data_IF_833013480743
#
_entry.id   IF_833013480743
#
_cell.length_a   1.000
_cell.length_b   1.000
_cell.length_c   1.000
_cell.angle_alpha   90.00
_cell.angle_beta   90.00
_cell.angle_gamma   90.00
#
_symmetry.space_group_name_H-M   'P 1'
#
loop_
_entity.id
_entity.type
_entity.pdbx_description
1 polymer ?
#
# COMPACT_ATOMS: atom_id res chain seq x y z
N UNK A 1 -80.96 24.99 -35.89
CA UNK A 1 -80.61 24.16 -35.13
C UNK A 1 -78.91 23.67 -35.19
N UNK A 2 -77.96 24.25 -34.33
CA UNK A 2 -76.28 24.47 -34.82
C UNK A 2 -75.99 23.47 -33.81
N UNK A 3 -75.16 21.99 -34.24
CA UNK A 3 -74.38 21.16 -33.19
C UNK A 3 -73.41 21.72 -33.20
N UNK A 4 -72.53 22.24 -31.89
CA UNK A 4 -71.53 23.06 -31.39
C UNK A 4 -70.35 21.38 -31.07
N UNK A 5 -69.59 21.15 -32.32
CA UNK A 5 -68.72 20.48 -31.48
C UNK A 5 -67.76 20.23 -31.27
N UNK A 6 -67.47 19.80 -29.58
CA UNK A 6 -66.21 19.89 -28.49
C UNK A 6 -65.06 19.51 -29.24
N UNK A 7 -64.26 20.24 -29.31
CA UNK A 7 -62.33 20.39 -29.95
C UNK A 7 -61.82 19.94 -28.47
N UNK A 8 -61.77 18.78 -27.85
CA UNK A 8 -60.64 18.13 -26.95
C UNK A 8 -59.51 18.95 -27.03
N UNK A 9 -58.75 19.70 -26.19
CA UNK A 9 -57.48 20.10 -26.18
C UNK A 9 -56.37 19.10 -26.12
N UNK A 10 -55.75 19.02 -27.04
CA UNK A 10 -54.68 17.69 -26.35
C UNK A 10 -53.55 19.04 -25.63
N UNK A 11 -53.35 19.02 -24.56
CA UNK A 11 -52.35 19.38 -23.47
C UNK A 11 -50.92 19.07 -24.08
N UNK A 12 -50.26 20.13 -24.65
CA UNK A 12 -49.12 20.42 -24.72
C UNK A 12 -48.24 20.01 -23.51
N UNK A 13 -47.56 18.53 -23.51
CA UNK A 13 -46.59 18.34 -22.20
C UNK A 13 -45.31 18.81 -23.14
N UNK A 14 -45.24 19.95 -22.05
CA UNK A 14 -43.95 20.68 -22.35
C UNK A 14 -42.58 19.47 -22.04
N UNK A 15 -41.94 19.19 -23.15
CA UNK A 15 -40.50 18.52 -22.81
C UNK A 15 -39.70 18.88 -22.53
N UNK A 16 -39.18 18.97 -20.87
CA UNK A 16 -38.37 19.58 -20.57
C UNK A 16 -36.90 19.46 -21.23
N UNK A 17 -36.05 20.67 -21.29
CA UNK A 17 -34.98 20.58 -21.64
C UNK A 17 -33.93 19.85 -20.88
N UNK A 18 -33.24 18.52 -21.01
CA UNK A 18 -32.74 17.89 -20.28
C UNK A 18 -31.65 18.98 -20.03
N UNK A 19 -31.21 18.91 -18.72
CA UNK A 19 -29.91 19.80 -18.29
C UNK A 19 -28.39 19.01 -18.36
N UNK A 20 -27.33 19.08 -18.42
CA UNK A 20 -26.17 18.12 -18.74
C UNK A 20 -26.32 17.65 -17.75
N UNK A 21 -26.20 18.08 -16.49
CA UNK A 21 -25.87 16.87 -15.44
C UNK A 21 -27.30 16.15 -15.61
N UNK A 22 -28.47 16.37 -16.00
CA UNK A 22 -29.07 15.28 -15.60
C UNK A 22 -29.30 14.49 -17.07
N UNK A 23 -28.47 14.84 -18.16
CA UNK A 23 -27.54 14.21 -19.06
C UNK A 23 -26.89 12.94 -18.67
N UNK A 24 -26.08 13.03 -18.51
CA UNK A 24 -24.50 12.53 -17.58
C UNK A 24 -25.15 11.48 -16.62
N UNK A 25 -26.61 12.01 -15.78
CA UNK A 25 -26.65 10.65 -14.37
C UNK A 25 -27.78 10.02 -15.58
N UNK A 26 -28.19 10.44 -16.48
CA UNK A 26 -29.38 9.02 -16.94
C UNK A 26 -28.01 8.28 -17.96
N UNK A 27 -27.05 8.96 -18.26
CA UNK A 27 -26.20 7.76 -19.55
C UNK A 27 -25.79 7.22 -18.55
N UNK A 28 -24.86 7.46 -17.36
CA UNK A 28 -24.20 6.53 -15.78
C UNK A 28 -25.94 5.59 -15.59
N UNK A 29 -26.97 5.85 -15.60
CA UNK A 29 -27.64 4.73 -15.55
C UNK A 29 -28.09 3.86 -16.22
N UNK A 30 -28.48 3.88 -17.54
CA UNK A 30 -28.70 3.70 -19.08
C UNK A 30 -26.81 2.71 -18.89
N UNK A 31 -25.60 3.18 -18.84
CA UNK A 31 -24.69 2.16 -19.01
C UNK A 31 -24.57 0.97 -18.11
N UNK A 32 -25.18 1.52 -16.60
CA UNK A 32 -25.65 0.45 -15.48
C UNK A 32 -26.53 -1.01 -16.17
N UNK A 33 -27.49 -0.28 -16.51
CA UNK A 33 -28.67 -1.21 -16.75
C UNK A 33 -28.03 -2.17 -18.10
N UNK A 34 -27.62 -1.60 -19.52
CA UNK A 34 -26.77 -2.24 -20.53
C UNK A 34 -25.52 -3.08 -20.11
N UNK A 35 -25.26 -3.04 -18.91
CA UNK A 35 -24.40 -4.02 -18.69
C UNK A 35 -25.41 -5.35 -17.75
N UNK A 36 -26.34 -5.01 -17.27
CA UNK A 36 -26.88 -5.84 -16.97
C UNK A 36 -27.15 -7.34 -17.56
N UNK A 37 -27.97 -8.33 -17.04
CA UNK A 37 -28.71 -9.90 -17.56
C UNK A 37 -29.80 -9.53 -18.30
N UNK A 38 -30.32 -8.00 -18.03
CA UNK A 38 -31.40 -7.76 -18.71
C UNK A 38 -31.35 -6.42 -19.07
N UNK A 39 -30.65 -6.39 -20.23
CA UNK A 39 -30.55 -5.06 -21.24
C UNK A 39 -31.48 -4.27 -21.71
N UNK A 40 -31.74 -3.11 -21.39
CA UNK A 40 -33.63 -2.64 -21.71
C UNK A 40 -33.22 -2.49 -23.43
N UNK A 41 -34.03 -2.35 -23.54
CA UNK A 41 -34.49 -1.92 -25.39
C UNK A 41 -34.97 -0.59 -25.47
N UNK A 42 -34.97 0.24 -26.43
CA UNK A 42 -35.03 1.47 -26.89
C UNK A 42 -36.90 1.91 -25.93
N UNK A 43 -37.27 1.14 -26.32
CA UNK A 43 -39.21 1.19 -25.43
C UNK A 43 -38.91 1.38 -24.35
N UNK A 44 -38.39 0.28 -23.04
CA UNK A 44 -38.35 0.39 -22.45
C UNK A 44 -37.45 1.90 -21.51
N UNK A 45 -36.66 1.92 -21.95
CA UNK A 45 -35.79 3.42 -21.93
C UNK A 45 -36.68 4.44 -21.97
N UNK A 46 -37.46 5.00 -23.27
CA UNK A 46 -38.32 5.81 -23.44
C UNK A 46 -39.32 5.97 -22.61
N UNK A 47 -39.98 4.69 -22.23
CA UNK A 47 -41.21 4.48 -21.39
C UNK A 47 -40.56 5.23 -19.79
N UNK A 48 -39.61 4.36 -19.43
CA UNK A 48 -38.90 4.22 -17.77
C UNK A 48 -38.89 5.93 -17.48
N UNK A 49 -37.97 6.45 -18.64
CA UNK A 49 -37.70 7.84 -18.39
C UNK A 49 -38.15 9.28 -19.12
N UNK A 50 -39.42 8.37 -19.64
CA UNK A 50 -40.95 9.51 -19.80
C UNK A 50 -40.18 10.27 -21.19
N UNK A 51 -39.34 9.83 -22.00
CA UNK A 51 -38.66 10.60 -23.26
C UNK A 51 -39.18 9.86 -23.91
N UNK A 52 -39.03 10.56 -25.19
CA UNK A 52 -39.08 10.32 -26.96
C UNK A 52 -38.01 9.22 -27.45
N UNK A 53 -38.48 8.06 -27.91
CA UNK A 53 -37.89 7.51 -28.76
C UNK A 53 -36.46 8.06 -29.22
N UNK A 54 -36.76 8.66 -29.85
CA UNK A 54 -35.66 9.85 -30.61
C UNK A 54 -34.72 10.51 -29.18
N UNK A 55 -35.11 11.00 -27.75
CA UNK A 55 -34.15 11.70 -27.29
C UNK A 55 -33.39 10.32 -26.52
N UNK A 56 -33.72 8.94 -26.49
CA UNK A 56 -33.31 7.76 -25.99
C UNK A 56 -31.85 8.09 -27.25
N UNK A 57 -31.99 7.94 -28.54
CA UNK A 57 -30.92 8.22 -29.82
C UNK A 57 -30.03 8.88 -29.26
N UNK A 58 -30.38 9.89 -28.92
CA UNK A 58 -29.73 11.31 -28.50
C UNK A 58 -28.67 11.26 -27.36
N UNK A 59 -29.16 10.56 -26.53
CA UNK A 59 -28.63 10.17 -24.98
C UNK A 59 -27.54 8.55 -25.34
N UNK A 60 -27.57 7.89 -26.48
CA UNK A 60 -26.96 6.97 -26.75
C UNK A 60 -25.81 7.34 -27.48
N UNK A 61 -26.17 8.29 -28.40
CA UNK A 61 -24.96 8.95 -28.85
C UNK A 61 -24.03 10.08 -28.33
N UNK A 62 -25.05 10.62 -27.32
CA UNK A 62 -24.03 11.17 -25.94
C UNK A 62 -23.36 10.61 -26.08
N UNK A 63 -23.53 9.08 -25.07
CA UNK A 63 -22.62 8.16 -24.17
C UNK A 63 -21.46 7.82 -25.32
N UNK A 64 -21.87 7.53 -26.47
CA UNK A 64 -20.61 7.37 -27.08
C UNK A 64 -19.69 8.37 -27.11
N UNK A 65 -19.92 9.83 -27.32
CA UNK A 65 -18.79 11.03 -27.10
C UNK A 65 -18.23 10.81 -25.91
N UNK A 66 -19.11 9.99 -25.13
CA UNK A 66 -18.31 10.54 -23.78
C UNK A 66 -17.58 9.03 -23.36
N UNK A 67 -17.06 8.18 -24.60
CA UNK A 67 -16.72 7.19 -24.64
C UNK A 67 -17.45 5.47 -24.33
N UNK A 68 -18.28 5.71 -24.00
CA UNK A 68 -19.39 4.83 -23.25
C UNK A 68 -20.17 4.05 -24.39
N UNK A 69 -19.67 2.75 -24.97
CA UNK A 69 -19.81 2.11 -26.51
C UNK A 69 -21.20 1.11 -26.05
N UNK A 70 -21.76 1.85 -25.92
CA UNK A 70 -23.39 1.04 -26.48
C UNK A 70 -23.85 0.38 -27.14
N UNK A 71 -23.73 -0.49 -27.36
CA UNK A 71 -24.03 -2.01 -29.17
C UNK A 71 -25.40 -2.15 -29.17
N UNK A 72 -26.39 -2.35 -29.71
CA UNK A 72 -27.49 -2.79 -29.94
C UNK A 72 -27.43 -4.57 -30.30
N UNK A 73 -27.80 -5.61 -29.72
CA UNK A 73 -27.44 -6.59 -29.75
C UNK A 73 -28.82 -7.47 -29.52
N UNK A 74 -29.49 -8.93 -29.95
CA UNK A 74 -30.58 -9.13 -29.49
C UNK A 74 -30.07 -9.43 -28.12
N UNK A 75 -31.48 -9.60 -27.18
CA UNK A 75 -31.60 -9.65 -25.53
C UNK A 75 -31.91 -10.97 -25.75
N UNK A 76 -30.96 -11.78 -24.39
CA UNK A 76 -31.20 -13.48 -24.81
C UNK A 76 -32.66 -13.71 -24.57
N UNK A 77 -32.95 -13.10 -23.70
CA UNK A 77 -34.33 -13.40 -22.90
C UNK A 77 -35.93 -13.38 -24.07
N UNK A 78 -35.53 -12.78 -25.09
CA UNK A 78 -36.67 -12.75 -25.56
C UNK A 78 -36.31 -12.16 -27.09
N UNK A 79 -34.83 -12.06 -27.64
CA UNK A 79 -34.41 -12.40 -28.97
C UNK A 79 -34.63 -10.35 -29.25
N UNK A 80 -35.68 -9.16 -28.78
CA UNK A 80 -35.90 -8.21 -29.15
C UNK A 80 -34.34 -7.42 -29.34
N UNK A 81 -33.83 -6.04 -29.59
CA UNK A 81 -33.29 -5.36 -29.75
C UNK A 81 -32.75 -4.87 -28.66
N UNK A 82 -31.85 -4.79 -27.64
CA UNK A 82 -31.70 -4.38 -26.38
C UNK A 82 -30.45 -3.42 -26.85
N UNK A 83 -30.07 -2.49 -25.68
CA UNK A 83 -28.69 -1.49 -25.98
C UNK A 83 -28.02 -2.32 -24.40
N UNK A 84 -26.92 -3.14 -25.38
CA UNK A 84 -25.91 -4.21 -24.54
C UNK A 84 -24.81 -3.32 -24.39
N UNK A 85 -24.17 -3.32 -23.18
CA UNK A 85 -22.69 -2.44 -22.83
C UNK A 85 -21.78 -3.74 -22.15
N UNK A 86 -20.80 -4.45 -22.75
CA UNK A 86 -19.76 -5.25 -22.23
C UNK A 86 -19.43 -4.67 -21.02
N UNK A 87 -19.42 -5.30 -19.86
CA UNK A 87 -18.70 -4.68 -18.27
C UNK A 87 -17.18 -4.21 -18.66
N UNK A 88 -16.69 -4.39 -19.39
CA UNK A 88 -15.05 -4.09 -20.32
C UNK A 88 -15.23 -2.37 -20.55
N UNK A 89 -16.46 -2.45 -21.12
CA UNK A 89 -16.73 -1.16 -21.34
C UNK A 89 -17.31 0.14 -21.00
N UNK A 90 -17.44 -0.41 -19.81
CA UNK A 90 -18.25 0.59 -18.58
C UNK A 90 -17.20 0.72 -18.05
N UNK A 91 -16.87 2.42 -18.15
CA UNK A 91 -15.74 3.12 -17.42
C UNK A 91 -14.18 2.52 -18.08
N UNK A 92 -14.17 2.34 -19.42
CA UNK A 92 -12.71 2.46 -19.71
C UNK A 92 -12.00 3.46 -18.70
N UNK A 93 -10.74 2.64 -18.31
CA UNK A 93 -9.51 3.74 -18.02
C UNK A 93 -8.85 4.21 -19.17
N UNK A 94 -8.93 6.29 -18.68
CA UNK A 94 -8.45 6.62 -19.75
C UNK A 94 -6.66 6.42 -19.34
N UNK A 95 -5.94 5.92 -19.56
CA UNK A 95 -4.68 5.22 -18.82
C UNK A 95 -3.46 5.26 -20.05
N UNK A 96 -2.35 5.99 -20.04
CA UNK A 96 -1.53 5.98 -21.13
C UNK A 96 -1.01 4.37 -21.14
N UNK A 97 -0.12 4.03 -21.58
CA UNK A 97 0.40 2.81 -21.25
C UNK A 97 1.97 3.27 -20.37
N UNK A 98 2.10 3.70 -19.73
CA UNK A 98 2.81 4.51 -18.56
C UNK A 98 2.57 4.46 -17.49
N UNK A 99 1.39 4.80 -17.28
CA UNK A 99 0.58 4.99 -16.44
C UNK A 99 0.06 3.47 -16.08
N UNK A 100 -0.38 3.39 -16.77
CA UNK A 100 -1.19 1.21 -17.16
C UNK A 100 0.02 0.66 -16.51
N UNK A 101 1.40 0.33 -17.22
CA UNK A 101 2.59 0.12 -16.75
C UNK A 101 2.78 -0.04 -15.40
N UNK A 102 2.91 1.36 -15.27
CA UNK A 102 3.25 2.06 -13.22
C UNK A 102 1.77 1.11 -12.29
N UNK A 103 0.68 1.41 -12.91
CA UNK A 103 -0.41 0.58 -11.94
C UNK A 103 -0.03 -0.94 -11.85
N UNK A 104 0.24 -1.74 -13.14
CA UNK A 104 0.32 -3.36 -12.97
C UNK A 104 1.44 -3.74 -12.50
N UNK A 105 2.71 -3.14 -12.72
CA UNK A 105 3.56 -2.98 -11.84
C UNK A 105 3.62 -3.23 -10.44
N UNK A 106 3.40 -1.67 -10.34
CA UNK A 106 3.46 -1.70 -8.89
C UNK A 106 2.49 -2.63 -7.97
N UNK A 107 1.35 -2.99 -8.63
CA UNK A 107 0.57 -4.10 -7.70
C UNK A 107 1.19 -5.69 -8.12
N UNK A 108 2.08 -5.66 -9.14
CA UNK A 108 2.89 -6.85 -8.83
C UNK A 108 3.92 -7.11 -8.18
N UNK A 109 4.47 -6.00 -7.67
CA UNK A 109 5.76 -5.83 -7.04
C UNK A 109 5.25 -6.04 -5.36
N UNK A 110 4.02 -5.40 -5.58
CA UNK A 110 2.92 -5.69 -3.78
C UNK A 110 1.93 -7.07 -3.71
N UNK A 111 2.04 -7.58 -5.17
CA UNK A 111 1.86 -8.89 -4.95
C UNK A 111 2.67 -9.95 -4.81
N UNK A 112 3.95 -10.06 -5.18
CA UNK A 112 5.37 -10.43 -4.73
C UNK A 112 5.44 -10.23 -3.15
N UNK A 113 4.53 -9.56 -2.01
CA UNK A 113 5.37 -9.25 -0.66
C UNK A 113 3.76 -10.18 -0.61
N UNK A 114 4.12 -11.08 0.51
CA UNK A 114 2.56 -11.77 1.08
C UNK A 114 1.55 -10.63 1.73
N UNK A 115 1.60 -9.70 0.38
CA UNK A 115 0.19 -8.64 0.69
C UNK A 115 -1.10 -9.51 1.64
N UNK A 116 -1.23 -9.19 2.93
CA UNK A 116 -2.73 -9.54 3.49
C UNK A 116 -3.99 -10.68 3.37
N UNK A 117 -3.01 -11.41 3.28
CA UNK A 117 -3.72 -13.24 3.07
C UNK A 117 -4.09 -13.48 2.07
N UNK A 118 -4.61 -12.75 1.48
CA UNK A 118 -5.33 -13.03 0.10
C UNK A 118 -5.06 -12.57 -1.34
N UNK A 119 -4.52 -13.24 -1.70
CA UNK A 119 -3.72 -13.38 -3.06
C UNK A 119 -4.54 -13.31 -4.27
N UNK A 120 -5.80 -13.27 -3.84
CA UNK A 120 -7.04 -13.38 -5.00
C UNK A 120 -7.78 -11.87 -4.68
N UNK A 121 -7.54 -11.53 -3.84
CA UNK A 121 -7.89 -9.88 -3.89
C UNK A 121 -6.85 -9.25 -4.44
N UNK A 122 -5.71 -9.24 -4.55
CA UNK A 122 -4.83 -8.66 -5.33
C UNK A 122 -5.18 -9.08 -6.76
N UNK A 123 -5.21 -10.55 -7.35
CA UNK A 123 -4.89 -10.92 -8.67
C UNK A 123 -6.14 -10.38 -8.96
N UNK A 124 -7.41 -9.98 -8.50
CA UNK A 124 -8.89 -9.90 -8.79
C UNK A 124 -8.30 -7.91 -9.25
N UNK A 125 -7.69 -7.28 -8.42
CA UNK A 125 -7.43 -5.75 -8.44
C UNK A 125 -6.63 -5.60 -9.66
N UNK A 126 -5.43 -6.41 -10.52
CA UNK A 126 -4.72 -6.76 -11.61
C UNK A 126 -5.76 -6.76 -12.65
N UNK A 127 -6.97 -8.00 -12.15
CA UNK A 127 -7.44 -8.18 -13.78
C UNK A 127 -8.48 -7.32 -13.25
N UNK A 128 -9.07 -6.83 -12.99
CA UNK A 128 -10.48 -5.46 -13.08
C UNK A 128 -9.23 -4.31 -13.84
N UNK A 129 -8.37 -4.35 -13.12
CA UNK A 129 -7.62 -2.63 -13.84
C UNK A 129 -7.69 -3.08 -15.34
N UNK A 130 -7.01 -4.61 -15.89
CA UNK A 130 -6.04 -5.09 -16.95
C UNK A 130 -7.65 -4.93 -17.95
N UNK A 131 -8.66 -5.36 -17.35
CA UNK A 131 -9.76 -5.61 -17.82
C UNK A 131 -10.49 -4.54 -18.78
N UNK A 132 -10.25 -3.09 -17.91
CA UNK A 132 -10.77 -1.99 -18.14
C UNK A 132 -9.70 -0.84 -18.84
N UNK A 133 -9.05 -1.45 -19.10
CA UNK A 133 -7.66 -0.34 -20.36
C UNK A 133 -8.47 -0.66 -21.78
N UNK A 134 -8.12 0.36 -22.31
CA UNK A 134 -8.58 0.31 -24.22
C UNK A 134 -7.38 -0.77 -24.61
N UNK A 135 -7.96 -1.33 -26.00
CA UNK A 135 -7.28 -2.57 -26.38
C UNK A 135 -5.74 -2.03 -26.52
N UNK A 136 -5.49 -1.05 -27.19
CA UNK A 136 -4.29 -0.38 -27.69
C UNK A 136 -3.23 -0.57 -26.25
N UNK A 137 -3.52 -0.13 -25.22
CA UNK A 137 -2.73 -0.11 -24.32
C UNK A 137 -2.73 -1.74 -23.69
N UNK A 138 -3.47 -2.23 -23.25
CA UNK A 138 -3.55 -3.53 -23.30
C UNK A 138 -2.53 -4.53 -23.90
N UNK A 139 -2.73 -4.59 -25.15
CA UNK A 139 -2.10 -5.01 -26.35
C UNK A 139 -0.64 -4.66 -26.04
N UNK A 140 0.05 -3.73 -25.89
CA UNK A 140 1.19 -3.36 -25.47
C UNK A 140 1.86 -3.86 -23.94
N UNK A 141 0.83 -3.58 -23.14
CA UNK A 141 1.02 -4.54 -21.46
C UNK A 141 1.62 -6.37 -22.20
N UNK A 142 0.85 -6.64 -22.83
CA UNK A 142 0.41 -8.06 -22.93
C UNK A 142 1.81 -8.20 -23.55
N UNK A 143 2.20 -6.88 -24.92
CA UNK A 143 3.71 -7.52 -25.06
C UNK A 143 4.89 -7.10 -24.11
N UNK A 144 4.39 -6.57 -23.08
CA UNK A 144 5.49 -6.79 -21.95
C UNK A 144 5.77 -7.55 -21.05
N UNK A 145 5.05 -8.55 -20.77
CA UNK A 145 4.71 -9.55 -20.49
C UNK A 145 5.63 -10.69 -20.40
N UNK A 146 6.74 -11.09 -19.26
CA UNK A 146 7.64 -11.28 -19.52
C UNK A 146 9.19 -11.02 -19.76
N UNK A 147 9.26 -9.36 -20.29
CA UNK A 147 10.12 -8.93 -20.26
C UNK A 147 10.24 -7.73 -19.17
N UNK A 148 9.47 -7.64 -18.23
CA UNK A 148 9.43 -6.68 -16.99
C UNK A 148 8.92 -7.46 -15.85
N UNK A 149 9.78 -7.16 -14.81
CA UNK A 149 9.83 -7.55 -13.45
C UNK A 149 10.29 -7.04 -12.42
N UNK A 150 9.46 -6.73 -11.59
CA UNK A 150 10.04 -5.73 -9.88
C UNK A 150 10.22 -7.73 -9.10
N UNK A 151 11.40 -7.35 -8.62
CA UNK A 151 11.78 -8.38 -7.86
C UNK A 151 11.99 -7.71 -6.48
N UNK A 152 11.29 -7.76 -5.68
CA UNK A 152 11.68 -7.56 -4.31
C UNK A 152 12.26 -8.98 -3.42
N UNK A 153 12.98 -8.28 -2.92
CA UNK A 153 13.58 -9.34 -1.64
C UNK A 153 12.74 -9.77 -1.32
N UNK A 154 13.00 -11.63 -0.76
CA UNK A 154 11.94 -12.18 -0.11
C UNK A 154 11.33 -11.58 0.57
N UNK A 155 10.29 -11.48 0.75
CA UNK A 155 9.19 -11.16 1.91
C UNK A 155 8.79 -12.77 2.84
N UNK A 156 8.62 -11.61 4.48
CA UNK A 156 8.11 -12.39 5.12
C UNK A 156 6.99 -13.51 4.83
N UNK A 157 6.98 -14.23 5.54
CA UNK A 157 5.51 -15.34 4.98
C UNK A 157 4.23 -14.64 5.51
N UNK A 158 3.07 -14.57 4.74
CA UNK A 158 2.02 -14.09 5.21
C UNK A 158 1.29 -14.71 6.35
N UNK A 159 0.81 -13.66 7.69
CA UNK A 159 0.27 -14.06 8.49
C UNK A 159 -1.02 -15.02 8.13
N UNK A 160 -0.86 -16.25 8.54
CA UNK A 160 -2.24 -17.28 8.02
C UNK A 160 -3.73 -16.70 8.12
N UNK A 161 -3.74 -15.38 8.71
CA UNK A 161 -5.53 -14.90 9.32
C UNK A 161 -5.37 -13.49 8.65
N UNK A 162 -6.81 -12.94 8.59
CA UNK A 162 -7.37 -11.56 8.38
C UNK A 162 -6.72 -10.63 9.35
N UNK A 163 -5.57 -10.93 9.80
CA UNK A 163 -4.93 -9.52 10.18
C UNK A 163 -4.37 -8.02 9.95
N UNK A 164 -4.23 -8.36 8.68
CA UNK A 164 -4.21 -6.89 7.66
C UNK A 164 -5.90 -6.14 7.60
N UNK A 165 -6.95 -7.11 7.20
CA UNK A 165 -8.01 -6.29 6.92
C UNK A 165 -8.26 -6.20 8.24
N UNK A 166 -8.22 -6.52 9.85
CA UNK A 166 -8.62 -6.36 10.96
C UNK A 166 -7.94 -5.61 11.06
N UNK A 167 -6.77 -5.03 11.04
CA UNK A 167 -5.61 -4.08 11.65
C UNK A 167 -5.94 -2.62 10.75
N UNK A 168 -6.55 -3.09 9.28
CA UNK A 168 -7.05 -1.68 8.38
C UNK A 168 -8.07 -0.88 8.90
N UNK A 169 -9.30 -1.92 9.27
CA UNK A 169 -10.84 -1.54 9.94
C UNK A 169 -10.74 -0.98 11.28
N UNK A 170 -9.05 -0.74 12.38
CA UNK A 170 -9.37 -0.85 13.34
C UNK A 170 -8.54 0.50 13.37
N UNK A 171 -7.54 1.01 12.10
CA UNK A 171 -7.38 2.04 11.98
C UNK A 171 -8.35 3.09 11.19
N UNK A 172 -8.94 2.92 10.39
CA UNK A 172 -9.77 3.55 9.71
C UNK A 172 -11.16 3.77 10.85
N UNK A 173 -11.70 3.12 11.74
CA UNK A 173 -12.20 3.47 12.46
C UNK A 173 -11.71 3.66 14.13
N UNK A 174 -11.12 4.10 13.88
CA UNK A 174 -10.47 4.58 15.39
C UNK A 174 -10.53 3.35 16.82
N UNK A 175 -10.66 2.00 16.20
CA UNK A 175 -10.68 0.78 17.39
C UNK A 175 -9.67 0.57 17.40
N UNK A 176 -9.84 0.15 19.05
CA UNK A 176 -8.77 -0.84 19.47
C UNK A 176 -8.27 -2.20 19.30
N UNK A 177 -7.64 -2.66 19.03
CA UNK A 177 -7.24 -4.06 19.03
C UNK A 177 -6.95 -4.79 19.69
N UNK A 178 -7.43 -5.94 20.21
CA UNK A 178 -6.98 -7.23 20.95
C UNK A 178 -6.06 -8.05 20.31
N UNK A 179 -5.07 -8.29 20.71
CA UNK A 179 -4.01 -9.42 19.88
C UNK A 179 -3.06 -9.92 20.67
N UNK A 180 -2.91 -11.60 20.10
CA UNK A 180 -1.89 -12.22 20.80
C UNK A 180 -0.54 -11.86 19.66
N UNK A 181 0.54 -11.63 20.63
CA UNK A 181 1.54 -11.38 19.90
C UNK A 181 2.73 -11.88 20.34
N UNK A 182 3.79 -12.43 19.34
CA UNK A 182 4.65 -13.61 19.04
C UNK A 182 6.06 -12.48 19.29
N UNK A 183 6.32 -12.21 20.55
CA UNK A 183 7.86 -11.34 20.90
C UNK A 183 8.97 -12.40 20.61
N UNK A 184 9.63 -12.28 19.92
CA UNK A 184 11.08 -13.10 19.80
C UNK A 184 11.89 -12.99 20.93
N UNK A 185 11.91 -12.22 21.59
CA UNK A 185 12.33 -11.57 22.84
C UNK A 185 11.92 -12.01 24.03
N UNK A 186 12.85 -12.54 25.02
CA UNK A 186 12.49 -12.64 26.37
C UNK A 186 12.94 -11.27 26.82
N UNK A 187 12.92 -10.40 27.91
CA UNK A 187 13.73 -9.84 28.38
C UNK A 187 14.50 -10.67 29.78
N UNK A 188 15.54 -10.65 29.31
CA UNK A 188 16.51 -10.95 30.44
C UNK A 188 16.62 -9.94 31.79
N UNK A 189 15.99 -11.06 32.78
CA UNK A 189 15.60 -10.70 34.60
C UNK A 189 16.95 -10.09 34.63
N UNK A 190 17.85 -8.88 34.26
CA UNK A 190 19.10 -8.16 34.47
C UNK A 190 18.38 -7.29 35.51
N UNK A 191 18.82 -7.20 37.02
CA UNK A 191 19.13 -6.21 37.73
C UNK A 191 19.39 -4.84 37.11
N UNK A 192 18.92 -4.01 37.42
CA UNK A 192 19.46 -2.34 37.70
C UNK A 192 19.66 -1.93 36.52
N UNK A 193 19.11 -0.39 36.55
CA UNK A 193 19.22 0.89 36.28
C UNK A 193 17.70 1.37 34.89
N UNK A 194 17.65 2.29 34.89
CA UNK A 194 16.84 2.91 34.84
C UNK A 194 16.53 2.88 33.03
N UNK A 195 15.21 2.36 32.26
CA UNK A 195 14.59 3.59 31.83
C UNK A 195 14.87 3.42 30.16
N UNK A 196 15.58 1.97 29.46
CA UNK A 196 15.81 2.03 28.36
C UNK A 196 14.71 1.40 27.69
N UNK A 197 13.84 1.66 27.40
CA UNK A 197 13.14 0.98 26.24
C UNK A 197 13.67 0.22 24.95
N UNK A 198 14.49 -0.73 25.11
CA UNK A 198 15.06 -1.27 23.60
C UNK A 198 14.38 -1.88 22.81
N UNK A 199 14.15 -0.98 21.93
CA UNK A 199 13.56 -1.41 21.15
C UNK A 199 14.29 -2.77 20.15
N UNK A 200 13.62 -4.01 20.35
CA UNK A 200 14.56 -5.42 20.16
C UNK A 200 15.02 -5.20 18.88
N UNK A 201 15.99 -5.63 18.83
CA UNK A 201 17.39 -5.91 17.34
C UNK A 201 16.12 -6.37 16.29
N UNK A 202 16.45 -6.26 14.88
CA UNK A 202 16.01 -6.83 13.88
C UNK A 202 15.69 -8.36 14.14
N UNK A 203 14.61 -9.19 14.32
CA UNK A 203 14.22 -10.65 14.83
C UNK A 203 14.86 -11.46 13.40
N UNK A 204 15.19 -11.09 12.35
CA UNK A 204 16.24 -12.03 11.67
C UNK A 204 17.42 -12.46 11.95
N UNK A 205 18.17 -11.37 12.92
CA UNK A 205 19.43 -11.20 12.83
C UNK A 205 19.89 -11.97 14.29
N UNK A 206 18.61 -12.80 15.32
CA UNK A 206 19.16 -13.81 15.67
C UNK A 206 18.12 -14.35 16.18
N UNK A 207 17.78 -15.38 16.09
CA UNK A 207 16.97 -16.47 16.78
C UNK A 207 17.84 -17.61 16.97
N UNK A 208 17.91 -17.47 18.19
CA UNK A 208 18.41 -18.48 19.04
C UNK A 208 17.53 -19.46 18.75
N UNK A 209 18.01 -20.78 18.07
CA UNK A 209 17.11 -21.86 17.45
C UNK A 209 17.07 -22.44 19.07
N UNK A 210 15.88 -22.61 19.63
CA UNK A 210 15.21 -23.45 20.60
C UNK A 210 14.54 -22.61 21.87
N UNK A 211 14.19 -21.27 22.37
CA UNK A 211 13.78 -21.15 22.94
C UNK A 211 11.96 -20.67 22.83
N UNK A 212 11.23 -21.62 23.47
CA UNK A 212 9.96 -21.18 23.12
C UNK A 212 9.84 -19.42 23.04
N UNK A 213 9.09 -18.95 21.67
CA UNK A 213 8.65 -18.05 21.76
C UNK A 213 7.69 -17.49 22.78
N UNK A 214 7.42 -16.13 23.68
CA UNK A 214 6.52 -15.73 24.68
C UNK A 214 5.37 -15.31 23.86
N UNK A 215 4.24 -15.69 23.58
CA UNK A 215 3.20 -14.88 23.02
C UNK A 215 2.15 -13.85 24.38
N UNK A 216 1.98 -13.02 24.14
CA UNK A 216 1.36 -11.83 24.82
C UNK A 216 0.19 -11.47 24.31
N UNK A 217 -1.05 -11.65 24.83
CA UNK A 217 -2.31 -10.95 24.60
C UNK A 217 -2.25 -9.19 25.40
N UNK A 218 -2.56 -8.16 24.62
CA UNK A 218 -2.07 -7.02 24.63
C UNK A 218 -3.33 -6.20 23.93
N UNK A 219 -3.21 -5.45 24.29
CA UNK A 219 -4.24 -4.22 23.83
C UNK A 219 -3.73 -3.19 22.71
N UNK A 220 -4.16 -2.72 21.76
CA UNK A 220 -3.15 -1.97 20.77
C UNK A 220 -4.51 -0.54 20.60
N UNK A 221 -3.65 0.69 20.14
CA UNK A 221 -4.35 1.74 19.69
C UNK A 221 -3.76 1.58 17.91
N UNK A 222 -4.07 1.57 17.00
CA UNK A 222 -2.88 1.28 15.54
C UNK A 222 -3.47 2.25 15.44
N UNK A 223 -2.36 3.01 14.93
CA UNK A 223 -2.27 4.58 14.31
C UNK A 223 -1.94 4.19 12.91
N UNK A 224 -1.20 3.34 12.53
CA UNK A 224 -0.45 3.16 10.75
C UNK A 224 -0.19 1.81 10.94
N UNK A 225 -0.26 1.49 9.18
CA UNK A 225 0.22 0.39 8.58
C UNK A 225 1.30 0.94 7.72
N UNK A 226 2.44 -0.13 7.30
CA UNK A 226 3.59 0.32 6.11
C UNK A 226 4.29 -0.69 5.95
N UNK A 227 4.56 -1.18 4.96
CA UNK A 227 5.52 -2.00 4.78
C UNK A 227 6.92 -1.60 4.69
N UNK A 228 7.72 -1.94 4.73
CA UNK A 228 9.56 -1.84 5.35
C UNK A 228 9.99 -3.23 5.54
N UNK A 229 11.19 -3.61 5.14
CA UNK A 229 12.10 -4.77 5.40
C UNK A 229 11.49 -6.25 4.97
N UNK A 230 10.72 -5.96 3.87
CA UNK A 230 9.87 -7.59 3.60
C UNK A 230 8.89 -7.90 4.69
N UNK A 231 8.02 -7.05 5.00
CA UNK A 231 7.46 -6.75 6.45
C UNK A 231 6.42 -5.82 6.25
N UNK A 232 5.02 -5.92 6.70
CA UNK A 232 3.98 -5.13 7.59
C UNK A 232 4.38 -4.68 8.95
N UNK A 233 4.32 -3.62 8.84
CA UNK A 233 4.10 -3.02 10.40
C UNK A 233 3.56 -2.24 10.76
N UNK A 234 2.79 -2.08 12.01
CA UNK A 234 1.93 -1.77 13.10
C UNK A 234 2.51 -0.47 13.53
N UNK A 235 2.19 0.61 13.58
CA UNK A 235 2.52 1.74 14.39
C UNK A 235 1.69 1.68 15.74
N UNK A 236 1.71 1.35 16.79
CA UNK A 236 0.37 1.57 17.75
C UNK A 236 0.85 1.84 18.60
N UNK A 237 0.40 2.82 19.57
CA UNK A 237 0.07 2.83 21.22
C UNK A 237 -0.18 1.63 22.03
N UNK A 238 0.89 1.00 22.81
CA UNK A 238 0.47 -0.21 23.95
C UNK A 238 -0.56 0.29 25.27
N UNK A 239 -1.42 -0.05 24.90
CA UNK A 239 -2.61 0.20 26.50
C UNK A 239 -2.29 -0.91 27.90
N UNK A 240 -2.06 -0.42 28.84
CA UNK A 240 -2.55 0.71 29.48
C UNK A 240 -1.21 1.70 29.18
N UNK A 241 -0.83 3.13 28.85
CA UNK A 241 0.01 3.76 28.27
C UNK A 241 1.36 3.73 28.24
N UNK A 242 1.73 2.47 27.25
CA UNK A 242 2.89 1.97 27.66
C UNK A 242 3.50 2.40 26.68
N UNK A 243 3.43 3.54 25.82
CA UNK A 243 3.91 4.29 24.53
C UNK A 243 4.12 3.77 23.56
N UNK A 244 4.25 4.27 22.39
CA UNK A 244 3.90 3.98 21.15
C UNK A 244 4.88 2.91 20.89
N UNK A 245 4.75 1.90 20.20
CA UNK A 245 5.36 0.66 19.80
C UNK A 245 5.05 0.32 17.81
N UNK A 246 6.42 -0.86 17.66
CA UNK A 246 6.15 -1.06 16.46
C UNK A 246 5.77 -2.52 16.60
N UNK A 247 5.30 -3.05 15.61
CA UNK A 247 4.86 -4.42 15.68
C UNK A 247 4.54 -4.99 13.99
N UNK A 248 5.23 -6.16 14.23
CA UNK A 248 5.48 -6.84 12.79
C UNK A 248 4.04 -7.63 12.85
N UNK A 249 2.92 -7.16 11.54
CA UNK A 249 1.86 -7.93 11.24
C UNK A 249 2.25 -9.37 11.27
N UNK A 250 3.16 -9.98 10.98
CA UNK A 250 3.27 -11.47 10.64
C UNK A 250 3.61 -12.46 11.94
N UNK A 251 3.54 -11.63 13.10
CA UNK A 251 3.57 -12.43 14.47
C UNK A 251 2.14 -12.21 15.47
N UNK A 252 1.11 -11.23 14.76
CA UNK A 252 0.20 -11.44 14.91
C UNK A 252 -0.29 -12.91 14.78
N UNK A 253 -0.72 -13.40 15.93
CA UNK A 253 -1.03 -15.33 16.01
C UNK A 253 -2.54 -15.34 16.33
N UNK A 254 -3.19 -13.61 16.99
CA UNK A 254 -4.79 -13.66 17.01
C UNK A 254 -4.74 -11.97 16.57
N UNK A 255 -6.11 -11.74 16.73
CA UNK A 255 -5.94 -10.29 16.25
C UNK A 255 -7.54 -10.54 16.28
N UNK A 256 -8.61 -9.19 16.78
CA UNK A 256 -9.59 -8.92 16.67
C UNK A 256 -9.77 -7.02 17.33
N UNK A 257 -11.09 -7.08 16.88
CA UNK A 257 -11.47 -5.51 16.65
C UNK A 257 -12.25 -5.43 18.20
N UNK A 258 -11.98 -4.29 19.35
CA UNK A 258 -12.39 -4.06 20.30
C UNK A 258 -13.79 -3.52 20.42
N UNK A 259 -14.50 -3.16 20.76
CA UNK A 259 -15.60 -1.99 20.78
C UNK A 259 -14.84 -0.39 21.71
N UNK A 260 -14.31 -0.76 22.02
CA UNK A 260 -13.48 0.79 22.51
C UNK A 260 -12.78 1.44 21.27
N UNK A 261 -12.92 2.65 21.35
CA UNK A 261 -12.91 3.52 20.25
C UNK A 261 -11.50 4.30 21.25
N UNK A 262 -10.64 4.68 20.39
CA UNK A 262 -9.25 6.00 20.60
C UNK A 262 -9.33 6.93 19.75
N UNK A 263 -8.53 7.99 20.39
CA UNK A 263 -8.49 9.47 19.56
C UNK A 263 -7.40 9.68 19.11
N UNK A 264 -7.14 9.68 17.81
CA UNK A 264 -6.09 9.83 17.33
C UNK A 264 -5.63 11.22 17.55
N UNK A 265 -4.04 10.99 17.98
CA UNK A 265 -3.40 12.41 18.17
C UNK A 265 -3.52 13.36 17.08
N UNK A 266 -3.84 14.65 16.85
CA UNK A 266 -3.28 15.47 15.79
C UNK A 266 -2.61 15.53 15.55
N UNK A 267 -2.28 15.35 13.90
CA UNK A 267 -1.53 15.82 13.38
C UNK A 267 -0.44 14.68 13.09
N UNK A 268 -0.86 13.27 13.60
CA UNK A 268 0.25 12.37 13.77
C UNK A 268 0.31 11.77 12.48
N UNK A 269 1.27 11.27 11.77
CA UNK A 269 1.77 10.70 10.37
C UNK A 269 2.69 9.93 10.72
N UNK A 270 2.76 8.84 10.15
CA UNK A 270 3.54 7.58 9.14
C UNK A 270 5.17 8.35 9.36
N UNK A 271 5.43 9.39 9.00
CA UNK A 271 6.72 10.06 7.73
C UNK A 271 6.69 10.74 9.24
N UNK A 272 6.57 11.62 9.96
CA UNK A 272 6.68 12.15 11.56
C UNK A 272 7.28 10.79 12.17
N UNK A 273 6.23 9.80 12.35
CA UNK A 273 6.93 9.04 13.33
C UNK A 273 8.77 8.14 12.62
N UNK A 274 8.79 7.91 11.40
CA UNK A 274 9.49 7.40 11.43
C UNK A 274 11.06 8.16 10.89
N UNK A 275 11.15 9.52 11.02
CA UNK A 275 11.37 10.86 10.51
C UNK A 275 13.11 10.35 10.42
N UNK A 276 13.33 10.23 12.01
CA UNK A 276 14.46 9.63 12.44
C UNK A 276 15.01 8.36 12.71
N UNK A 277 13.81 7.87 12.04
CA UNK A 277 14.46 5.78 12.16
C UNK A 277 15.34 5.92 10.43
N UNK A 278 16.46 5.28 11.36
CA UNK A 278 17.15 4.70 9.92
C UNK A 278 16.36 3.76 8.81
N UNK A 279 15.70 2.97 8.67
CA UNK A 279 14.90 1.86 7.83
C UNK A 279 13.46 1.86 8.67
N UNK A 280 13.19 1.49 9.73
CA UNK A 280 12.18 1.01 10.59
C UNK A 280 11.56 0.96 12.12
N UNK A 281 12.94 0.94 13.03
CA UNK A 281 13.63 1.18 14.27
C UNK A 281 13.17 2.52 14.99
N UNK A 282 12.61 3.17 15.14
CA UNK A 282 12.44 4.23 16.17
C UNK A 282 12.53 3.95 17.49
N UNK A 283 14.21 4.68 17.70
CA UNK A 283 14.06 4.61 19.55
C UNK A 283 13.69 5.84 19.85
N UNK A 284 12.25 5.76 20.58
CA UNK A 284 11.93 7.17 21.50
C UNK A 284 12.85 7.59 22.52
N UNK A 285 13.84 7.08 23.01
CA UNK A 285 14.38 7.68 23.91
C UNK A 285 15.92 8.06 23.67
N UNK A 286 15.97 8.03 22.07
CA UNK A 286 17.12 8.63 21.86
C UNK A 286 16.86 9.75 21.11
N UNK A 287 18.48 10.74 21.22
CA UNK A 287 17.74 11.86 20.36
C UNK A 287 18.83 11.74 19.34
N UNK A 288 18.18 12.32 17.99
CA UNK A 288 18.50 12.48 16.83
C UNK A 288 19.78 12.93 16.66
N UNK A 289 20.63 12.15 16.20
CA UNK A 289 22.11 12.40 16.44
C UNK A 289 22.39 12.34 14.83
N UNK A 290 23.53 13.82 14.55
CA UNK A 290 24.41 13.44 13.47
C UNK A 290 25.44 12.48 13.15
N UNK A 291 25.28 11.17 12.23
CA UNK A 291 26.10 10.46 11.66
C UNK A 291 27.59 11.19 10.55
N UNK A 292 28.38 9.99 10.28
CA UNK A 292 28.89 10.83 9.57
C UNK A 292 30.04 9.82 8.98
N UNK A 293 29.77 9.16 7.94
CA UNK A 293 30.41 7.84 7.87
C UNK A 293 31.26 8.43 6.31
N UNK A 294 32.17 7.74 6.53
CA UNK A 294 33.12 7.60 5.03
C UNK A 294 33.57 6.07 4.17
N UNK A 295 32.88 6.47 2.60
CA UNK A 295 33.17 5.12 2.05
C UNK A 295 34.17 5.79 0.68
N UNK A 296 35.18 4.76 0.81
CA UNK A 296 35.86 4.56 -0.24
C UNK A 296 35.78 4.68 -1.65
N UNK A 297 36.39 4.90 -2.83
CA UNK A 297 35.73 4.82 -4.36
C UNK A 297 35.13 3.98 -4.49
N UNK A 298 35.52 2.49 -4.16
CA UNK A 298 34.72 1.66 -4.66
C UNK A 298 33.25 1.27 -4.46
N UNK A 299 33.07 1.60 -3.78
CA UNK A 299 31.16 1.89 -3.24
C UNK A 299 30.70 2.96 -3.29
N UNK A 300 31.47 4.09 -3.40
CA UNK A 300 30.86 5.97 -3.76
C UNK A 300 29.83 5.68 -4.54
N UNK A 301 30.36 4.99 -5.61
CA UNK A 301 28.85 5.00 -6.71
C UNK A 301 27.78 4.69 -6.07
N UNK A 302 27.45 3.35 -5.60
CA UNK A 302 26.19 2.74 -5.08
C UNK A 302 25.93 4.19 -3.92
N UNK A 303 26.74 4.44 -2.81
CA UNK A 303 26.33 5.20 -2.34
C UNK A 303 25.43 6.41 -2.78
N UNK A 304 26.09 6.81 -4.06
CA UNK A 304 25.19 8.00 -4.88
C UNK A 304 24.32 8.24 -5.19
N UNK A 305 23.87 7.16 -5.82
CA UNK A 305 22.84 6.76 -6.57
C UNK A 305 21.51 5.91 -5.93
N UNK A 306 21.82 5.85 -4.42
CA UNK A 306 20.67 5.69 -3.25
C UNK A 306 20.37 7.08 -2.46
N UNK A 307 19.33 6.79 -2.00
CA UNK A 307 18.46 7.66 -1.07
C UNK A 307 18.40 6.79 0.03
N UNK A 308 19.20 6.93 0.94
CA UNK A 308 19.71 5.71 2.08
C UNK A 308 18.44 6.54 3.21
N UNK A 309 18.63 7.85 3.27
CA UNK A 309 17.94 8.66 4.89
C UNK A 309 17.65 9.72 3.81
N UNK A 310 15.95 10.14 4.49
CA UNK A 310 15.63 11.90 3.76
C UNK A 310 16.37 13.09 4.67
N UNK A 311 17.37 13.04 5.20
CA UNK A 311 18.38 13.68 6.04
C UNK A 311 19.72 13.49 5.45
N UNK A 312 19.94 12.89 4.06
CA UNK A 312 21.27 12.53 4.08
C UNK A 312 21.95 13.48 3.02
N UNK A 313 23.24 13.78 3.19
CA UNK A 313 24.07 15.00 2.82
C UNK A 313 25.07 14.04 2.15
N UNK A 314 25.70 14.08 1.10
CA UNK A 314 26.87 13.65 0.50
C UNK A 314 27.86 14.71 -0.37
N UNK A 315 28.98 14.34 0.55
CA UNK A 315 30.35 15.48 0.32
C UNK A 315 30.98 14.18 -0.29
N UNK A 316 31.63 14.93 -1.70
CA UNK A 316 33.10 14.05 -2.43
C UNK A 316 34.11 14.50 -2.02
N UNK A 317 35.18 13.44 -1.35
CA UNK A 317 36.63 13.21 -1.05
C UNK A 317 37.43 13.21 -2.08
N UNK A 318 38.85 13.91 -1.79
CA UNK A 318 39.70 13.32 -2.75
C UNK A 318 39.96 11.96 -3.29
N UNK A 319 40.54 11.43 -4.55
CA UNK A 319 40.46 10.02 -4.36
C UNK A 319 39.50 8.85 -5.05
N UNK A 320 38.35 10.07 -4.88
CA UNK A 320 36.69 9.20 -5.19
C UNK A 320 36.06 8.81 -4.40
N UNK A 321 36.52 8.98 -3.28
CA UNK A 321 35.58 8.76 -1.83
C UNK A 321 35.02 9.82 -1.15
N UNK A 322 33.45 9.87 -0.43
CA UNK A 322 32.92 10.43 -0.05
C UNK A 322 32.52 10.71 1.57
N UNK A 323 32.36 11.40 1.44
CA UNK A 323 31.24 11.49 3.18
C UNK A 323 29.79 11.65 3.12
N UNK A 324 29.39 10.90 3.61
CA UNK A 324 27.96 10.18 3.83
C UNK A 324 27.67 10.89 4.98
N UNK A 325 26.52 11.37 5.34
CA UNK A 325 26.14 12.28 6.76
C UNK A 325 24.69 12.09 6.88
N UNK A 326 24.01 11.92 7.59
CA UNK A 326 22.67 11.72 8.14
C UNK A 326 22.09 11.88 9.70
N UNK A 327 20.84 12.50 9.61
CA UNK A 327 20.61 12.47 11.49
C UNK A 327 19.44 11.70 11.58
N UNK A 328 20.11 10.22 12.81
CA UNK A 328 19.04 9.21 13.05
C UNK A 328 18.66 9.53 14.54
N UNK A 329 18.09 8.48 14.99
CA UNK A 329 17.61 8.15 16.32
C UNK A 329 17.79 6.88 16.43
N UNK A 330 18.93 6.34 17.11
CA UNK A 330 19.41 4.87 17.14
C UNK A 330 20.40 4.48 16.35
N UNK A 331 21.45 3.70 16.56
CA UNK A 331 22.20 2.84 15.48
C UNK A 331 21.86 0.94 14.98
N UNK A 332 21.09 0.76 15.79
CA UNK A 332 20.85 -0.70 15.75
C UNK A 332 20.60 -1.18 14.48
N UNK A 333 19.99 -0.05 13.75
CA UNK A 333 19.81 -0.48 11.94
C UNK A 333 20.65 -0.18 11.57
N UNK A 334 21.62 0.78 11.80
CA UNK A 334 22.61 1.48 11.08
C UNK A 334 24.06 1.14 11.37
N UNK A 335 24.35 0.87 12.44
CA UNK A 335 24.99 -0.45 12.28
C UNK A 335 25.68 -1.97 11.39
N UNK A 336 24.81 -3.34 11.35
CA UNK A 336 25.04 -3.88 10.48
C UNK A 336 25.02 -3.53 8.98
N UNK A 337 24.11 -1.82 8.52
CA UNK A 337 24.48 -1.67 7.49
C UNK A 337 25.64 -1.15 7.20
N UNK A 338 26.36 -0.47 8.01
CA UNK A 338 27.63 -0.21 7.92
C UNK A 338 28.81 -1.12 7.95
N UNK A 339 28.66 -2.37 8.62
CA UNK A 339 29.48 -3.84 8.34
C UNK A 339 29.12 -4.23 7.22
N UNK A 340 28.08 -4.46 6.42
CA UNK A 340 28.06 -4.69 5.16
C UNK A 340 28.71 -4.15 3.76
N UNK A 341 29.72 -3.29 4.43
CA UNK A 341 30.60 -2.32 3.43
C UNK A 341 32.03 -2.79 3.55
N UNK A 342 31.97 -3.90 4.51
CA UNK A 342 33.50 -4.28 5.33
C UNK A 342 34.43 -2.82 5.70
N UNK A 343 35.88 -3.22 4.69
CA UNK A 343 36.94 -2.50 5.34
C UNK A 343 36.37 -1.04 3.92
N UNK A 344 35.81 -0.79 3.75
CA UNK A 344 35.32 -0.08 2.76
C UNK A 344 34.49 1.18 3.13
N UNK A 345 33.92 0.96 4.72
CA UNK A 345 33.26 1.71 5.42
C UNK A 345 33.76 2.23 6.57
N UNK A 346 34.23 3.74 6.87
CA UNK A 346 34.76 4.42 7.98
C UNK A 346 33.51 5.16 8.85
N UNK A 347 33.41 4.76 10.29
CA UNK A 347 32.11 6.13 11.18
C UNK A 347 33.64 6.54 11.24
N UNK A 348 33.22 8.13 10.83
CA UNK A 348 33.69 9.44 11.49
C UNK A 348 33.34 9.84 12.58
N UNK A 349 31.70 10.15 12.83
CA UNK A 349 31.26 10.25 13.85
C UNK A 349 29.83 9.69 13.89
N UNK A 350 29.17 9.47 15.07
CA UNK A 350 29.98 9.78 16.27
C UNK A 350 30.53 8.96 17.16
N UNK A 351 31.43 9.18 18.23
CA UNK A 351 32.38 8.41 19.15
C UNK A 351 31.70 6.72 19.54
N UNK A 352 30.67 7.32 19.69
CA UNK A 352 29.72 6.04 20.27
C UNK A 352 28.87 5.01 19.01
N UNK A 353 28.81 5.17 18.10
CA UNK A 353 28.78 4.11 16.91
C UNK A 353 29.78 3.88 16.13
N UNK A 354 30.95 4.84 16.17
CA UNK A 354 32.16 4.08 15.80
C UNK A 354 33.05 2.36 17.20
N UNK A 355 32.57 3.29 18.57
CA UNK A 355 32.49 2.04 19.20
C UNK A 355 31.98 0.66 19.39
N UNK A 356 30.72 0.73 18.81
CA UNK A 356 29.88 -0.21 18.29
C UNK A 356 30.53 -1.04 17.17
N UNK A 357 30.74 -0.49 16.24
CA UNK A 357 31.22 -0.90 14.35
C UNK A 357 32.68 -1.59 15.52
N UNK A 358 33.42 -0.98 15.68
CA UNK A 358 34.73 -1.68 16.24
C UNK A 358 34.60 -2.58 17.05
N UNK A 359 33.89 -2.93 18.10
CA UNK A 359 32.96 -4.09 19.10
C UNK A 359 33.05 -4.88 18.47
N UNK A 360 31.95 -5.13 17.77
CA UNK A 360 31.35 -6.07 16.76
C UNK A 360 32.99 -6.41 15.82
N UNK A 361 33.49 -5.94 14.57
CA UNK A 361 34.71 -6.40 14.32
C UNK A 361 35.37 -6.90 14.78
N UNK A 362 35.99 -6.63 16.09
CA UNK A 362 36.40 -7.29 16.97
C UNK A 362 36.04 -8.68 17.09
N UNK A 363 34.61 -9.23 17.87
CA UNK A 363 34.24 -9.67 17.95
C UNK A 363 34.23 -10.82 16.79
N UNK A 364 34.12 -10.33 15.63
CA UNK A 364 34.16 -11.25 14.21
C UNK A 364 35.25 -11.06 13.82
N UNK A 365 36.68 -10.46 14.03
CA UNK A 365 38.13 -11.54 14.21
C UNK A 365 38.13 -12.47 15.00
N UNK A 366 37.65 -12.56 16.27
CA UNK A 366 37.69 -13.25 17.24
C UNK A 366 37.35 -14.64 17.05
N UNK A 367 36.12 -14.42 16.37
CA UNK A 367 35.56 -15.64 16.07
C UNK A 367 36.52 -16.88 14.66
N UNK A 368 36.50 -15.81 13.85
CA UNK A 368 37.25 -16.48 12.78
C UNK A 368 38.72 -16.93 13.08
N UNK A 369 39.27 -16.49 14.44
CA UNK A 369 40.63 -17.17 15.09
C UNK A 369 40.63 -18.11 15.49
N UNK A 370 39.07 -18.36 16.35
CA UNK A 370 38.82 -19.68 17.10
C UNK A 370 38.63 -20.69 16.06
N UNK A 371 38.09 -20.19 15.27
CA UNK A 371 37.74 -21.90 14.18
C UNK A 371 38.85 -22.05 13.65
N UNK A 372 40.00 -20.97 13.25
CA UNK A 372 41.69 -21.60 12.42
C UNK A 372 42.25 -21.83 13.61
N UNK A 373 42.07 -21.84 14.64
CA UNK A 373 42.80 -22.34 15.71
C UNK A 373 42.01 -24.01 16.02
N UNK A 374 41.25 -24.03 16.07
CA UNK A 374 40.35 -25.35 16.34
C UNK A 374 41.04 -26.48 14.50
#
# INVERSE_FOLDING_TARGET
MATKKHRVSKGDAKVKRVDNVEMVLRAYEVARKAASAMPPTRKELAEEYRITPRAVNNLISFMKQININVVTAPRSSDGKPAYTLRASDFLQLDMSVSEAVASVHLQQAVLGTPLVGDDRAAADSVHQITARLRDQVRSKLDALEGRFAVKLLRAAKSPKNDAFRVVLEGILENRVLDIDYESPYKPSRGTGAAGAARTAPDPDAAAGIGKARKIEAISIEPYGIFFARRSWYVVANKRPGAGMRLYKLARFKRVALSDTRFTMPRGWTIDGYLKHAWEVIVNQDAKPTRVVIEFDAKVAGNMIETVWHPSQEIEHLPGGAIRFTATVAGFDELQPWILGYGSHARVVAPKELRERVHAEIRAMHQAVEREAGA
#
